data_IF_521669548682
#
_entry.id   IF_521669548682
#
_cell.length_a   1.000
_cell.length_b   1.000
_cell.length_c   1.000
_cell.angle_alpha   90.00
_cell.angle_beta   90.00
_cell.angle_gamma   90.00
#
_symmetry.space_group_name_H-M   'P 1'
#
loop_
_entity.id
_entity.type
_entity.pdbx_description
1 polymer ?
#
# COMPACT_ATOMS: atom_id res chain seq x y z
N UNK A 1 -10.46 -6.74 13.83
CA UNK A 1 -10.77 -7.06 12.67
C UNK A 1 -10.58 -5.37 12.19
N UNK A 2 -10.47 -5.28 10.58
CA UNK A 2 -11.16 -4.31 9.82
C UNK A 2 -9.92 -2.81 9.65
N UNK A 3 -9.71 -2.71 7.96
CA UNK A 3 -10.50 -3.32 6.83
C UNK A 3 -9.63 -3.15 5.86
N UNK A 4 -9.62 -4.57 5.22
CA UNK A 4 -9.32 -4.74 3.91
C UNK A 4 -9.00 -3.23 2.87
N UNK A 5 -9.56 -2.49 2.99
CA UNK A 5 -9.92 -1.32 2.33
C UNK A 5 -10.03 0.14 2.93
N UNK A 6 -8.99 0.67 2.74
CA UNK A 6 -8.95 2.27 4.01
C UNK A 6 -9.08 3.40 2.60
N UNK A 7 -10.60 3.32 2.91
CA UNK A 7 -11.18 4.85 2.22
C UNK A 7 -10.35 5.72 2.06
N UNK A 8 -10.10 6.45 3.33
CA UNK A 8 -8.76 7.35 3.02
C UNK A 8 -7.72 7.25 2.07
N UNK A 9 -6.81 6.27 2.06
CA UNK A 9 -6.53 6.40 1.25
C UNK A 9 -6.71 5.78 -0.20
N UNK A 10 -7.91 5.88 -0.46
CA UNK A 10 -8.64 6.17 -2.24
C UNK A 10 -8.52 7.02 -1.79
N UNK A 11 -8.83 8.52 -1.49
CA UNK A 11 -8.99 9.83 -2.24
C UNK A 11 -7.72 10.66 -1.43
N UNK A 12 -6.69 10.43 -1.01
CA UNK A 12 -5.87 11.16 -0.33
C UNK A 12 -4.40 10.29 -0.60
N UNK A 13 -4.36 9.09 -1.28
CA UNK A 13 -3.27 8.52 -1.75
C UNK A 13 -2.03 8.50 -0.91
N UNK A 14 -0.98 9.33 -1.43
CA UNK A 14 0.62 9.14 -0.76
C UNK A 14 -0.07 9.99 0.33
N UNK A 15 -0.86 10.98 0.35
CA UNK A 15 -0.56 12.02 1.33
C UNK A 15 -1.21 11.53 2.92
N UNK A 16 -1.70 10.13 2.40
CA UNK A 16 -2.63 9.51 3.82
C UNK A 16 -1.17 8.69 4.62
N UNK A 17 -0.27 8.57 3.67
CA UNK A 17 0.78 7.57 4.09
C UNK A 17 1.36 8.45 4.77
N UNK A 18 2.13 9.67 4.49
CA UNK A 18 2.98 10.93 5.08
C UNK A 18 2.36 10.99 6.14
N UNK A 19 1.04 11.34 6.16
CA UNK A 19 0.09 11.97 7.54
C UNK A 19 0.53 11.01 8.79
N UNK A 20 0.12 9.60 8.09
CA UNK A 20 0.41 8.39 9.39
C UNK A 20 2.38 8.03 9.72
N UNK A 21 3.32 8.97 8.90
CA UNK A 21 4.55 8.55 9.53
C UNK A 21 5.18 7.62 8.61
N UNK A 22 4.58 7.20 7.43
CA UNK A 22 5.21 6.29 6.52
C UNK A 22 5.19 6.85 5.38
N UNK A 23 6.23 7.49 5.48
CA UNK A 23 6.94 8.66 4.21
C UNK A 23 7.25 7.83 3.13
N UNK A 24 8.21 6.67 3.52
CA UNK A 24 9.14 5.70 2.26
C UNK A 24 8.05 4.81 1.81
N UNK A 25 7.21 3.91 2.33
CA UNK A 25 6.07 4.02 1.74
C UNK A 25 5.19 4.83 1.12
N UNK A 26 4.73 5.90 1.30
CA UNK A 26 4.41 7.08 0.33
C UNK A 26 5.41 7.18 -1.11
N UNK A 27 6.80 7.56 -1.14
CA UNK A 27 7.27 7.36 -1.76
C UNK A 27 7.24 5.95 -2.83
N UNK A 28 7.44 4.95 -2.59
CA UNK A 28 7.38 3.61 -3.08
C UNK A 28 6.47 3.39 -3.95
N UNK A 29 5.49 3.88 -2.98
CA UNK A 29 3.44 3.51 -3.89
C UNK A 29 3.41 4.66 -4.66
N UNK A 30 3.76 5.59 -4.67
CA UNK A 30 3.58 6.73 -5.56
C UNK A 30 4.73 6.48 -6.97
N UNK A 31 6.06 5.91 -6.81
CA UNK A 31 6.85 5.72 -7.64
C UNK A 31 6.01 4.52 -8.72
N UNK A 32 6.20 3.39 -7.87
CA UNK A 32 5.19 2.20 -8.36
C UNK A 32 4.11 2.52 -9.19
N UNK A 33 3.04 3.58 -8.56
CA UNK A 33 2.12 3.69 -9.65
C UNK A 33 2.36 4.69 -10.79
N UNK A 34 3.21 5.34 -11.05
CA UNK A 34 3.51 6.06 -12.03
C UNK A 34 4.74 5.34 -13.35
N UNK A 35 5.10 4.39 -12.42
CA UNK A 35 5.28 3.25 -13.27
C UNK A 35 4.17 2.53 -13.91
N UNK A 36 3.40 1.99 -13.08
CA UNK A 36 2.22 1.05 -13.51
C UNK A 36 1.57 1.64 -14.73
N UNK A 37 1.29 3.18 -14.07
CA UNK A 37 0.76 4.28 -15.51
C UNK A 37 1.17 4.13 -16.93
N UNK A 38 2.38 4.75 -16.90
CA UNK A 38 3.43 4.86 -17.81
C UNK A 38 3.28 3.36 -18.39
N UNK A 39 3.43 2.04 -17.67
CA UNK A 39 3.22 0.30 -18.99
C UNK A 39 2.29 0.82 -18.93
N UNK A 40 0.84 0.71 -18.63
CA UNK A 40 -0.94 0.77 -18.83
C UNK A 40 -0.78 1.66 -20.34
N UNK A 41 -0.17 2.56 -20.19
CA UNK A 41 -0.25 3.45 -21.43
C UNK A 41 0.16 3.47 -22.27
N UNK A 42 1.49 2.52 -22.27
CA UNK A 42 2.36 2.29 -23.27
C UNK A 42 1.82 0.81 -24.08
N UNK A 43 1.52 0.33 -23.25
CA UNK A 43 1.01 -1.15 -23.88
C UNK A 43 -0.75 -1.61 -24.50
N UNK A 44 -1.53 -0.03 -24.09
CA UNK A 44 -2.56 -0.44 -24.09
C UNK A 44 -3.20 1.46 -24.68
N UNK A 45 -2.63 2.38 -25.32
CA UNK A 45 -3.08 3.45 -26.01
C UNK A 45 -4.44 3.67 -26.11
N UNK A 46 -5.07 2.56 -27.28
CA UNK A 46 -6.63 3.04 -27.47
C UNK A 46 -7.24 3.09 -26.18
N UNK A 47 -6.87 2.76 -25.29
CA UNK A 47 -7.98 2.54 -23.50
C UNK A 47 -7.55 4.19 -23.21
N UNK A 48 -7.08 4.92 -23.85
CA UNK A 48 -6.74 6.33 -23.44
C UNK A 48 -6.44 6.47 -21.69
N UNK A 49 -5.58 6.02 -21.22
CA UNK A 49 -5.14 5.77 -19.96
C UNK A 49 -3.65 6.96 -19.83
N UNK A 50 -4.43 7.93 -19.09
CA UNK A 50 -3.27 8.86 -18.88
C UNK A 50 -1.65 8.35 -18.02
N UNK A 51 -0.60 8.18 -18.74
CA UNK A 51 0.52 7.84 -17.94
C UNK A 51 0.97 8.49 -16.41
N UNK A 52 0.22 9.22 -15.93
CA UNK A 52 0.57 10.01 -15.08
C UNK A 52 -1.29 9.84 -13.99
N UNK A 53 -2.10 8.94 -14.40
CA UNK A 53 -3.00 8.94 -13.40
C UNK A 53 -3.19 8.64 -11.91
N UNK A 54 -3.20 8.59 -11.04
CA UNK A 54 -3.18 8.30 -9.98
C UNK A 54 -4.06 7.50 -9.86
N UNK A 55 -3.77 5.72 -9.42
CA UNK A 55 -4.77 4.74 -8.93
C UNK A 55 -4.86 4.26 -7.37
N UNK A 56 -5.99 5.53 -7.17
CA UNK A 56 -6.36 5.10 -5.76
C UNK A 56 -6.56 3.98 -4.96
N UNK A 57 -6.93 3.09 -5.63
CA UNK A 57 -7.33 1.76 -5.80
C UNK A 57 -6.00 1.17 -4.87
N UNK A 58 -4.94 1.36 -5.73
CA UNK A 58 -3.66 0.70 -4.84
C UNK A 58 -3.30 1.57 -3.71
N UNK A 59 -3.22 2.51 -3.27
CA UNK A 59 -3.15 3.24 -2.11
C UNK A 59 -3.85 2.51 -1.13
N UNK A 60 -5.71 2.52 -1.09
CA UNK A 60 -6.36 1.95 -0.62
C UNK A 60 -6.50 0.49 0.15
N UNK A 61 -6.19 -0.33 -0.57
CA UNK A 61 -5.60 -1.80 -0.71
C UNK A 61 -4.57 -1.86 0.15
N UNK A 62 -3.27 -1.08 -0.18
CA UNK A 62 -1.91 -1.49 0.73
C UNK A 62 -1.72 -0.71 1.65
N UNK A 63 -2.25 0.30 1.71
CA UNK A 63 -2.84 0.90 3.18
C UNK A 63 -2.68 0.13 4.58
N UNK A 64 -3.61 -0.60 4.45
CA UNK A 64 -3.85 -1.58 5.62
C UNK A 64 -2.57 -2.47 6.54
N UNK A 65 -1.79 -3.58 5.23
CA UNK A 65 -1.08 -4.45 5.45
C UNK A 65 0.60 -2.92 5.71
N UNK A 66 0.53 -2.53 5.33
CA UNK A 66 1.33 -0.91 4.90
C UNK A 66 1.32 -0.37 6.86
N UNK A 67 -0.06 0.13 7.11
CA UNK A 67 0.18 0.47 8.36
C UNK A 67 0.45 -0.55 9.69
N UNK A 68 -0.24 -1.56 9.56
CA UNK A 68 0.20 -2.85 10.44
C UNK A 68 1.75 -2.81 10.52
N UNK A 69 2.28 -3.51 9.58
CA UNK A 69 3.61 -3.71 9.18
C UNK A 69 4.85 -2.20 10.28
N UNK A 70 3.87 -0.71 10.04
CA UNK A 70 4.72 0.37 10.67
C UNK A 70 4.69 0.46 11.97
N UNK A 71 2.90 0.05 12.33
CA UNK A 71 2.93 0.55 13.50
C UNK A 71 3.23 -0.66 15.04
N UNK A 72 3.05 -2.03 14.24
CA UNK A 72 3.02 -3.08 15.00
C UNK A 72 4.33 -4.07 14.98
N UNK A 73 4.86 -4.22 13.84
CA UNK A 73 6.40 -4.90 13.70
C UNK A 73 7.32 -3.82 13.77
N UNK A 74 7.16 -2.36 13.62
CA UNK A 74 8.20 -1.48 13.46
C UNK A 74 9.28 -1.50 12.10
N UNK A 75 8.29 -1.47 11.25
CA UNK A 75 9.14 -1.70 9.96
C UNK A 75 9.11 -0.61 9.12
N UNK A 76 10.80 -0.59 8.75
CA UNK A 76 11.07 1.10 7.69
C UNK A 76 11.40 0.55 5.93
N UNK A 77 10.66 -0.22 6.04
CA UNK A 77 10.86 -1.18 4.47
C UNK A 77 10.68 -0.05 3.72
N UNK A 78 11.44 -0.21 2.47
CA UNK A 78 11.15 0.93 1.04
C UNK A 78 10.07 -0.33 0.17
N UNK A 79 10.16 -1.57 0.91
CA UNK A 79 9.51 -2.29 -0.26
C UNK A 79 7.87 -2.28 0.02
N UNK A 80 7.35 -1.86 -1.51
CA UNK A 80 6.12 -1.01 -1.30
C UNK A 80 5.19 -2.47 -1.25
N UNK A 81 5.63 -3.86 -1.59
CA UNK A 81 4.34 -5.13 -1.43
C UNK A 81 4.92 -6.06 -0.30
N UNK A 82 5.50 -5.20 0.84
CA UNK A 82 5.96 -5.39 1.94
C UNK A 82 4.50 -5.23 3.19
N UNK A 83 3.71 -6.77 3.01
CA UNK A 83 2.47 -6.98 3.86
C UNK A 83 1.82 -7.81 3.06
N UNK A 84 2.20 -8.12 1.69
CA UNK A 84 1.40 -9.24 0.85
C UNK A 84 2.11 -10.59 0.91
N UNK A 85 0.88 -11.42 0.50
CA UNK A 85 1.28 -12.83 0.85
C UNK A 85 1.36 -13.37 1.74
N UNK A 86 1.21 -15.07 1.64
CA UNK A 86 1.17 -15.92 2.62
C UNK A 86 1.99 -16.00 3.74
N UNK A 87 3.55 -14.98 4.07
CA UNK A 87 4.24 -14.88 4.87
C UNK A 87 3.79 -13.86 5.89
N UNK A 88 3.08 -13.21 4.90
CA UNK A 88 1.97 -12.02 6.40
C UNK A 88 0.97 -12.46 6.61
N UNK A 89 0.44 -13.36 6.23
CA UNK A 89 -1.03 -13.97 7.04
C UNK A 89 -0.47 -14.79 8.52
N UNK A 90 1.54 -15.54 7.87
CA UNK A 90 1.64 -15.95 9.07
C UNK A 90 2.29 -15.19 10.68
N UNK A 91 3.01 -14.07 10.33
CA UNK A 91 3.17 -13.53 11.15
C UNK A 91 1.88 -12.24 12.03
N UNK A 92 0.80 -12.23 11.07
CA UNK A 92 -0.29 -11.81 11.63
C UNK A 92 -1.38 -13.33 12.52
N UNK A 93 -1.02 -14.00 12.35
CA UNK A 93 -1.62 -15.30 13.44
C UNK A 93 -0.59 -15.31 14.42
N UNK A 94 0.72 -14.97 14.33
CA UNK A 94 1.29 -15.45 15.51
C UNK A 94 1.05 -13.93 16.22
N UNK A 95 1.37 -12.72 16.05
CA UNK A 95 0.99 -11.42 16.64
C UNK A 95 -0.27 -11.50 17.35
N UNK A 96 -1.59 -12.12 16.52
CA UNK A 96 -2.51 -11.99 17.32
C UNK A 96 -2.53 -13.37 18.42
N UNK A 97 -1.68 -14.16 18.24
CA UNK A 97 -1.63 -15.33 19.41
C UNK A 97 -0.92 -14.35 20.87
N UNK A 98 0.16 -13.40 20.71
CA UNK A 98 0.83 -12.75 21.39
C UNK A 98 -0.17 -11.93 22.35
N UNK A 99 -0.63 -11.22 21.49
CA UNK A 99 -1.92 -10.28 22.27
C UNK A 99 -3.20 -11.25 22.85
N UNK A 100 -3.52 -12.22 22.90
CA UNK A 100 -4.52 -13.10 24.24
C UNK A 100 -3.79 -13.61 24.97
N UNK A 101 -2.35 -13.70 25.05
CA UNK A 101 -1.79 -14.27 26.32
C UNK A 101 -1.95 -12.89 27.32
#
# INVERSE_FOLDING_TARGET
MRSVINLPALFFGPIYFVAKGMWRKAITLTLFNVALGVVLYLAFPPLGFSGLTSNGALYMILAGPAYYRHRVVGSRSWNPLDGIGWRFNHEMREAGKQRRK
#
